data_IF_854839312563
#
_entry.id   IF_854839312563
#
_cell.length_a   1.000
_cell.length_b   1.000
_cell.length_c   1.000
_cell.angle_alpha   90.00
_cell.angle_beta   90.00
_cell.angle_gamma   90.00
#
_symmetry.space_group_name_H-M   'P 1'
#
loop_
_entity.id
_entity.type
_entity.pdbx_description
1 polymer ?
#
# COMPACT_ATOMS: atom_id res chain seq x y z
N UNK A 1 6.09 -3.86 -2.93
CA UNK A 1 4.68 -4.01 -2.45
C UNK A 1 4.41 -5.26 -1.44
N UNK A 2 3.89 -5.04 -0.52
CA UNK A 2 4.03 -5.88 0.87
C UNK A 2 5.30 -5.95 1.15
N UNK A 3 7.11 -5.54 1.96
CA UNK A 3 7.84 -5.25 2.09
C UNK A 3 7.93 -6.16 3.09
N UNK A 4 8.86 -6.77 3.03
CA UNK A 4 9.66 -7.59 4.33
C UNK A 4 10.57 -7.13 4.93
N UNK A 5 10.35 -7.22 6.63
CA UNK A 5 11.67 -6.39 7.26
C UNK A 5 12.89 -5.90 6.84
N UNK A 6 13.38 -6.58 6.05
CA UNK A 6 14.87 -6.49 5.28
C UNK A 6 14.58 -5.58 4.62
N UNK A 7 13.90 -5.40 3.45
CA UNK A 7 13.12 -4.72 2.83
C UNK A 7 13.23 -3.48 3.41
N UNK A 8 11.80 -3.61 4.07
CA UNK A 8 11.46 -1.93 4.86
C UNK A 8 12.62 -1.20 5.69
N UNK A 9 13.53 -1.89 6.24
CA UNK A 9 15.14 -1.15 6.78
C UNK A 9 15.54 -0.53 6.26
N UNK A 10 15.33 -0.55 4.90
CA UNK A 10 16.08 0.13 4.06
C UNK A 10 16.14 0.88 2.70
N UNK A 11 14.22 1.19 2.91
CA UNK A 11 13.92 1.52 1.97
C UNK A 11 13.50 3.27 2.13
N UNK A 12 13.60 4.16 1.14
CA UNK A 12 13.93 5.66 1.48
C UNK A 12 12.50 5.83 2.58
N UNK A 13 11.91 5.50 1.60
CA UNK A 13 9.95 5.61 2.03
C UNK A 13 9.19 4.73 2.39
N UNK A 14 8.86 4.64 3.71
CA UNK A 14 8.35 3.66 4.39
C UNK A 14 6.07 4.35 4.24
N UNK A 15 5.66 3.51 3.68
CA UNK A 15 4.29 3.70 3.12
C UNK A 15 2.83 2.42 3.51
N UNK A 16 1.97 2.98 3.97
CA UNK A 16 0.92 2.11 4.36
C UNK A 16 -0.70 2.55 3.38
N UNK A 17 -0.93 1.20 2.74
CA UNK A 17 -2.13 2.41 2.57
C UNK A 17 -3.49 1.12 3.27
N UNK A 18 -4.62 1.94 3.39
CA UNK A 18 -5.57 1.48 3.37
C UNK A 18 -6.59 1.86 2.55
N UNK A 19 -7.41 1.23 2.12
CA UNK A 19 -8.64 1.34 1.19
C UNK A 19 -9.98 0.05 1.61
N UNK A 20 -10.96 0.61 1.20
CA UNK A 20 -12.53 -0.67 1.24
C UNK A 20 -12.53 -1.22 0.09
N UNK A 21 -13.26 -2.31 -0.39
CA UNK A 21 -13.74 -2.79 -1.59
C UNK A 21 -13.87 -2.00 -3.21
N UNK A 22 -14.70 -0.97 -2.86
CA UNK A 22 -14.87 0.30 -3.40
C UNK A 22 -13.98 0.90 -3.94
N UNK A 23 -12.27 0.43 -3.21
CA UNK A 23 -11.02 1.85 -3.23
C UNK A 23 -11.39 3.38 -2.78
N UNK A 24 -11.88 3.05 -1.94
CA UNK A 24 -12.27 4.48 -1.46
C UNK A 24 -11.41 4.61 -0.59
N UNK A 25 -10.13 5.43 -0.03
CA UNK A 25 -9.33 5.53 0.85
C UNK A 25 -9.10 5.53 2.14
N UNK A 26 -9.18 5.05 2.77
CA UNK A 26 -9.57 5.42 4.54
C UNK A 26 -8.24 6.01 5.50
N UNK A 27 -7.17 5.46 4.86
CA UNK A 27 -5.96 5.96 5.12
C UNK A 27 -4.37 5.77 3.93
N UNK A 28 -3.64 7.05 4.20
CA UNK A 28 -2.77 7.27 3.22
C UNK A 28 -1.66 7.51 4.64
N UNK A 29 -0.52 6.86 5.35
CA UNK A 29 0.67 7.30 5.93
C UNK A 29 2.04 6.89 5.01
N UNK A 30 2.71 7.76 4.65
CA UNK A 30 3.68 7.76 4.04
C UNK A 30 4.93 8.37 4.59
N UNK A 31 6.04 7.82 5.43
CA UNK A 31 7.30 8.97 5.92
C UNK A 31 8.80 8.40 4.81
N UNK A 32 8.98 9.68 4.56
CA UNK A 32 9.74 10.11 4.38
C UNK A 32 10.76 9.48 5.52
N UNK A 33 12.18 8.58 5.37
CA UNK A 33 13.12 7.90 6.14
C UNK A 33 14.32 8.71 5.44
N UNK A 34 14.37 8.56 4.64
CA UNK A 34 15.69 8.93 3.60
C UNK A 34 15.40 10.39 3.03
N UNK A 35 14.88 9.83 1.71
CA UNK A 35 14.79 11.08 0.63
C UNK A 35 13.17 11.72 0.27
N UNK A 36 13.19 12.97 0.24
CA UNK A 36 11.43 13.36 -0.35
C UNK A 36 11.02 12.84 -1.17
N UNK A 37 9.78 12.27 -1.39
CA UNK A 37 9.22 11.94 -2.22
C UNK A 37 8.25 12.76 -3.19
N UNK A 38 8.22 12.73 -4.50
CA UNK A 38 6.92 13.89 -5.32
C UNK A 38 5.60 13.26 -5.11
N UNK A 39 4.71 14.05 -5.77
CA UNK A 39 3.40 13.47 -5.75
C UNK A 39 3.43 12.55 -7.06
N UNK A 40 4.43 12.37 -7.67
CA UNK A 40 3.90 11.58 -8.83
C UNK A 40 4.57 9.63 -8.09
N UNK A 41 5.48 10.04 -7.60
CA UNK A 41 5.94 8.38 -6.66
C UNK A 41 4.47 8.38 -5.69
N UNK A 42 3.83 9.17 -5.31
CA UNK A 42 3.15 8.98 -3.81
C UNK A 42 1.53 8.74 -4.82
N UNK A 43 1.47 8.66 -6.05
CA UNK A 43 0.53 7.96 -6.75
C UNK A 43 0.92 7.16 -7.23
N UNK A 44 2.16 6.55 -8.05
CA UNK A 44 2.93 5.07 -8.37
C UNK A 44 2.56 4.23 -7.32
N UNK A 45 2.37 4.70 -6.00
CA UNK A 45 2.67 3.71 -4.53
C UNK A 45 1.14 3.48 -4.42
N UNK A 46 0.59 4.58 -4.21
CA UNK A 46 -1.32 4.22 -4.53
C UNK A 46 -1.24 3.21 -5.68
N UNK A 47 -0.93 3.46 -7.07
CA UNK A 47 -1.68 2.38 -7.96
C UNK A 47 -1.44 1.26 -7.72
N UNK A 48 0.03 0.87 -6.91
CA UNK A 48 0.49 -0.47 -6.75
C UNK A 48 -0.01 -0.84 -5.31
N UNK A 49 -0.54 -0.39 -4.50
CA UNK A 49 -1.27 -0.84 -3.19
C UNK A 49 -2.41 -0.84 -3.63
N UNK A 50 -3.19 -0.30 -4.53
CA UNK A 50 -5.10 -0.48 -4.82
C UNK A 50 -4.80 -1.64 -5.16
N UNK A 51 -4.14 -2.33 -6.41
CA UNK A 51 -3.89 -3.29 -6.80
C UNK A 51 -3.52 -4.86 -5.56
N UNK A 52 -2.63 -3.97 -4.86
CA UNK A 52 -2.62 -5.15 -3.77
C UNK A 52 -3.59 -5.61 -2.69
N UNK A 53 -4.32 -4.59 -2.47
CA UNK A 53 -5.70 -4.66 -1.65
C UNK A 53 -6.42 -5.14 -2.57
N UNK A 54 -6.84 -4.96 -3.87
CA UNK A 54 -8.07 -5.94 -4.38
C UNK A 54 -7.26 -7.58 -4.22
N UNK A 55 -6.13 -7.70 -4.60
CA UNK A 55 -5.85 -9.19 -4.26
C UNK A 55 -6.30 -9.79 -3.06
N UNK A 56 -5.79 -9.07 -1.94
CA UNK A 56 -6.04 -9.41 -0.39
C UNK A 56 -7.75 -9.36 -0.42
N UNK A 57 -8.67 -8.62 -0.83
CA UNK A 57 -10.32 -8.19 -0.75
C UNK A 57 -10.53 -9.74 -1.44
N UNK A 58 -10.04 -9.94 -2.59
CA UNK A 58 -10.43 -11.08 -3.23
C UNK A 58 -10.17 -12.39 -2.63
N UNK A 59 -9.06 -12.87 -1.71
CA UNK A 59 -8.13 -13.71 -1.58
C UNK A 59 -9.28 -14.01 0.72
N UNK A 60 -9.63 -13.12 0.94
CA UNK A 60 -10.52 -12.69 1.74
C UNK A 60 -11.65 -13.29 1.84
N UNK A 61 -12.58 -12.73 0.33
CA UNK A 61 -13.87 -13.25 0.25
C UNK A 61 -13.57 -14.54 0.04
N UNK A 62 -13.11 -15.04 -0.28
CA UNK A 62 -12.63 -16.42 -0.73
C UNK A 62 -12.39 -17.08 0.65
N UNK A 63 -12.12 -16.82 1.38
CA UNK A 63 -11.70 -17.63 3.05
C UNK A 63 -12.58 -17.58 3.69
N UNK A 64 -13.93 -16.44 3.54
CA UNK A 64 -15.07 -16.21 4.22
C UNK A 64 -16.30 -16.51 3.62
N UNK A 65 -15.82 -17.13 2.17
CA UNK A 65 -16.82 -17.59 1.32
C UNK A 65 -18.23 -16.66 1.47
N UNK A 66 -17.88 -15.71 0.64
CA UNK A 66 -18.83 -14.13 0.09
C UNK A 66 -18.79 -13.97 -1.18
#
# INVERSE_FOLDING_TARGET
>A
LDLNYEEDSTVDVDFNLVANEDLELIEIQGTAEGLPFNKEKLNEVIEVGEKGIMELIKIQKNVLNL
#
